data_IF_437811774542
#
_entry.id   IF_437811774542
#
_cell.length_a   1.000
_cell.length_b   1.000
_cell.length_c   1.000
_cell.angle_alpha   90.00
_cell.angle_beta   90.00
_cell.angle_gamma   90.00
#
_symmetry.space_group_name_H-M   'P 1'
#
loop_
_entity.id
_entity.type
_entity.pdbx_description
1 polymer ?
#
# COMPACT_ATOMS: atom_id res chain seq x y z
N UNK A 1 15.05 16.89 -5.65
CA UNK A 1 14.37 16.26 -5.09
C UNK A 1 13.05 17.35 -5.18
N UNK A 2 12.32 17.24 -6.15
CA UNK A 2 11.71 17.94 -6.02
C UNK A 2 10.12 18.23 -5.53
N UNK A 3 9.63 18.37 -4.16
CA UNK A 3 8.68 18.18 -3.86
C UNK A 3 7.50 18.06 -4.41
N UNK A 4 6.88 16.89 -5.16
CA UNK A 4 6.48 16.61 -6.15
C UNK A 4 5.18 15.69 -5.16
N UNK A 5 3.64 16.29 -5.11
CA UNK A 5 2.97 15.70 -4.41
C UNK A 5 2.36 14.42 -5.41
N UNK A 6 2.92 13.18 -5.34
CA UNK A 6 2.94 12.11 -6.64
C UNK A 6 3.23 10.59 -5.73
N UNK A 7 2.64 9.63 -6.34
CA UNK A 7 2.62 8.21 -6.12
C UNK A 7 3.56 7.95 -7.77
N UNK A 8 4.59 7.10 -7.56
CA UNK A 8 5.30 6.76 -8.34
C UNK A 8 5.61 5.36 -8.69
N UNK A 9 5.05 5.06 -9.64
CA UNK A 9 3.74 5.13 -10.66
C UNK A 9 2.63 5.83 -10.32
N UNK A 10 2.08 6.01 -10.89
CA UNK A 10 0.49 6.60 -10.04
C UNK A 10 -0.32 5.63 -10.97
N UNK A 11 -0.35 4.79 -11.70
CA UNK A 11 -0.82 3.60 -12.20
C UNK A 11 -0.13 2.44 -12.21
N UNK A 12 -1.01 1.40 -11.60
CA UNK A 12 -0.12 -0.07 -11.09
C UNK A 12 -1.49 -0.84 -11.83
N UNK A 13 -0.49 -2.30 -12.12
CA UNK A 13 -1.23 -3.39 -12.72
C UNK A 13 -0.73 -4.46 -11.76
N UNK A 14 -1.46 -5.20 -10.57
CA UNK A 14 -1.22 -6.19 -9.90
C UNK A 14 -2.18 -6.94 -9.99
N UNK A 15 -1.67 -8.60 -9.59
CA UNK A 15 -2.86 -9.86 -9.68
C UNK A 15 -2.59 -10.30 -8.34
N UNK A 16 -3.81 -11.33 -8.38
CA UNK A 16 -4.46 -11.22 -7.12
C UNK A 16 -3.26 -12.70 -6.01
N UNK A 17 -2.48 -11.92 -4.83
CA UNK A 17 -1.67 -12.93 -4.16
C UNK A 17 -0.83 -11.98 -4.84
N UNK A 18 -0.05 -10.88 -5.05
CA UNK A 18 0.80 -10.17 -5.02
C UNK A 18 0.71 -9.01 -3.69
N UNK A 19 2.18 -8.45 -3.82
CA UNK A 19 2.00 -7.57 -3.07
C UNK A 19 2.76 -6.10 -3.73
N UNK A 20 1.85 -5.15 -2.99
CA UNK A 20 2.31 -3.58 -3.61
C UNK A 20 2.89 -3.10 -2.31
N UNK A 21 4.22 -2.59 -2.60
CA UNK A 21 4.94 -1.87 -1.78
C UNK A 21 5.08 -0.73 -1.23
N UNK A 22 4.69 0.74 -0.46
CA UNK A 22 4.43 1.47 -1.24
C UNK A 22 6.23 2.01 -0.18
N UNK A 23 6.80 3.08 -0.42
CA UNK A 23 8.08 3.17 -0.13
C UNK A 23 7.95 4.66 -0.36
N UNK A 24 8.20 5.65 1.25
CA UNK A 24 7.87 7.11 1.46
C UNK A 24 9.88 7.90 1.07
N UNK A 25 10.11 7.95 0.61
CA UNK A 25 10.84 9.39 0.28
C UNK A 25 10.95 10.27 0.50
N UNK A 26 10.53 11.15 0.95
CA UNK A 26 10.55 12.80 1.03
C UNK A 26 8.81 12.56 1.57
N UNK A 27 8.99 13.77 2.61
CA UNK A 27 7.58 14.63 3.36
C UNK A 27 6.95 13.45 4.23
N UNK A 28 5.70 14.01 4.41
CA UNK A 28 4.44 13.23 5.12
C UNK A 28 3.36 12.76 4.78
N UNK A 29 3.63 11.67 4.38
CA UNK A 29 2.18 10.68 3.33
C UNK A 29 1.83 9.65 4.05
N UNK A 30 0.10 9.44 3.31
CA UNK A 30 -0.45 8.11 3.48
C UNK A 30 -0.60 7.60 2.11
N UNK A 31 -1.19 6.30 2.50
CA UNK A 31 -1.79 5.35 1.35
C UNK A 31 -2.99 5.09 2.15
N UNK A 32 -4.00 5.36 1.34
CA UNK A 32 -5.35 5.71 1.71
C UNK A 32 -6.86 5.56 0.91
N UNK A 33 -6.97 4.05 0.89
CA UNK A 33 -8.29 3.63 0.39
C UNK A 33 -9.59 4.66 -0.30
N UNK A 34 -9.92 4.82 -1.05
CA UNK A 34 -11.39 5.57 -1.24
C UNK A 34 -12.15 4.49 -2.20
N UNK A 35 -13.19 4.97 -2.59
CA UNK A 35 -13.98 4.48 -3.78
C UNK A 35 -13.47 6.03 -4.84
N UNK A 36 -14.03 5.35 -5.89
CA UNK A 36 -13.74 6.17 -7.11
C UNK A 36 -14.89 7.38 -7.09
N UNK A 37 -15.92 7.58 -6.67
CA UNK A 37 -16.69 8.35 -6.61
C UNK A 37 -16.42 9.29 -5.50
N UNK A 38 -16.12 9.44 -4.38
CA UNK A 38 -15.64 9.95 -3.14
C UNK A 38 -14.02 9.98 -2.86
N UNK A 39 -13.11 10.64 -3.70
CA UNK A 39 -12.15 11.03 -3.69
C UNK A 39 -12.00 11.23 -2.54
N UNK A 40 -10.49 11.35 -1.50
CA UNK A 40 -10.08 12.39 -0.42
C UNK A 40 -10.52 11.19 0.55
N UNK A 41 -11.52 10.32 0.51
CA UNK A 41 -12.44 10.07 2.01
C UNK A 41 -11.88 8.71 2.48
N UNK A 42 -12.01 8.08 3.21
CA UNK A 42 -11.62 6.92 3.33
C UNK A 42 -13.25 6.35 2.86
N UNK A 43 -13.05 4.83 2.39
CA UNK A 43 -13.48 3.73 1.58
C UNK A 43 -14.96 3.52 2.80
N UNK A 44 -14.11 3.08 4.07
CA UNK A 44 -15.09 2.66 5.18
C UNK A 44 -16.38 3.38 5.60
N UNK A 45 -15.64 4.81 5.08
CA UNK A 45 -16.83 5.98 5.29
C UNK A 45 -18.44 5.38 4.34
N UNK A 46 -18.22 5.40 3.59
CA UNK A 46 -19.07 4.99 1.51
C UNK A 46 -19.73 3.47 1.78
N UNK A 47 -18.91 2.55 2.10
CA UNK A 47 -18.84 1.41 1.81
C UNK A 47 -18.23 0.28 3.55
N UNK A 48 -19.17 0.75 4.14
CA UNK A 48 -19.13 -0.29 5.18
C UNK A 48 -18.90 -1.83 5.21
N UNK A 49 -19.10 -2.35 4.01
CA UNK A 49 -18.56 -3.72 3.86
C UNK A 49 -17.16 -3.86 3.40
N UNK A 50 -16.13 -2.97 3.34
CA UNK A 50 -15.00 -3.60 2.93
C UNK A 50 -13.98 -3.10 4.39
N UNK A 51 -12.99 -3.59 4.59
CA UNK A 51 -11.96 -2.93 5.46
C UNK A 51 -10.89 -2.42 4.41
N UNK A 52 -11.00 -1.56 4.21
CA UNK A 52 -10.04 -0.04 3.59
C UNK A 52 -8.76 -0.28 4.22
N UNK A 53 -7.56 0.23 3.30
CA UNK A 53 -6.19 0.34 3.44
C UNK A 53 -6.14 1.40 3.88
N UNK A 54 -5.27 1.63 5.03
CA UNK A 54 -5.02 3.28 5.73
C UNK A 54 -3.15 2.88 6.01
N UNK A 55 -2.24 3.51 5.75
CA UNK A 55 -0.84 3.42 6.18
C UNK A 55 -0.45 4.19 7.61
N UNK A 56 -1.62 5.10 7.70
CA UNK A 56 -1.40 5.90 8.75
C UNK A 56 -0.44 7.00 8.47
N UNK A 57 0.04 8.06 8.92
CA UNK A 57 1.57 9.16 8.41
C UNK A 57 2.42 8.85 8.45
N UNK A 58 3.26 8.18 7.09
CA UNK A 58 4.47 8.14 7.66
C UNK A 58 5.63 9.52 7.27
N UNK A 59 6.41 10.05 8.16
CA UNK A 59 7.34 11.08 7.83
C UNK A 59 8.45 10.46 7.59
N UNK A 60 9.14 10.49 6.07
CA UNK A 60 10.23 10.30 5.50
C UNK A 60 11.91 10.55 6.08
N UNK A 61 11.31 11.45 7.10
CA UNK A 61 12.35 12.39 7.83
C UNK A 61 13.18 11.55 8.86
N UNK A 62 12.10 10.80 9.60
CA UNK A 62 12.06 9.85 10.84
C UNK A 62 13.11 8.71 10.83
N UNK A 63 12.76 7.93 9.61
CA UNK A 63 13.26 6.76 8.77
C UNK A 63 14.44 7.33 8.07
N UNK A 64 14.84 8.41 7.72
CA UNK A 64 16.07 8.63 6.61
C UNK A 64 17.07 9.18 8.06
N UNK A 65 17.08 9.99 8.99
CA UNK A 65 18.10 9.87 10.68
C UNK A 65 18.74 8.25 10.75
N UNK A 66 17.94 7.61 10.50
CA UNK A 66 18.70 6.09 10.46
C UNK A 66 18.71 5.29 9.34
N UNK A 67 19.24 6.17 7.90
CA UNK A 67 19.86 5.39 6.60
C UNK A 67 18.49 4.54 6.41
N UNK A 68 16.98 4.76 7.00
CA UNK A 68 16.17 3.35 6.06
C UNK A 68 15.07 4.59 5.36
N UNK A 69 14.22 3.78 4.92
CA UNK A 69 12.94 4.47 4.12
C UNK A 69 11.77 3.57 5.10
N UNK A 70 10.52 4.62 5.24
CA UNK A 70 9.60 3.86 6.16
C UNK A 70 8.71 3.13 4.41
N UNK A 71 8.14 2.06 5.17
CA UNK A 71 7.12 1.58 3.91
C UNK A 71 5.96 0.93 4.67
N UNK A 72 4.96 0.74 3.70
CA UNK A 72 3.33 0.08 3.90
C UNK A 72 3.48 -0.64 2.50
N UNK A 73 2.85 -1.82 2.97
CA UNK A 73 2.68 -3.37 1.82
C UNK A 73 1.23 -3.23 2.05
N UNK A 74 0.71 -3.82 0.77
CA UNK A 74 -0.54 -4.04 0.72
C UNK A 74 -0.73 -5.40 0.26
N UNK A 75 -1.23 -6.76 0.53
CA UNK A 75 -1.93 -7.62 -0.48
C UNK A 75 -3.30 -6.99 -1.24
N UNK A 76 -2.44 -7.69 -3.25
CA UNK A 76 -3.58 -7.42 -4.18
C UNK A 76 -4.77 -8.81 -3.51
N UNK A 77 -6.35 -8.85 -3.21
CA UNK A 77 -6.93 -9.92 -3.31
C UNK A 77 -7.54 -10.16 -4.31
N UNK A 78 -7.63 -9.08 -5.12
CA UNK A 78 -8.51 -9.54 -5.98
C UNK A 78 -7.53 -8.75 -7.58
N UNK A 79 -9.18 -9.00 -8.62
CA UNK A 79 -8.38 -7.87 -9.75
C UNK A 79 -9.41 -6.23 -9.97
N UNK A 80 -10.31 -6.19 -8.76
CA UNK A 80 -11.11 -5.03 -8.68
C UNK A 80 -10.29 -3.82 -8.67
N UNK A 81 -10.20 -2.92 -9.22
CA UNK A 81 -9.92 -1.44 -9.19
C UNK A 81 -9.93 -0.99 -7.93
N UNK A 82 -8.61 -0.58 -7.61
CA UNK A 82 -7.89 0.33 -6.00
C UNK A 82 -8.10 1.78 -6.25
N UNK A 83 -8.80 2.77 -5.59
CA UNK A 83 -8.47 3.83 -5.77
C UNK A 83 -7.97 4.22 -4.23
N UNK A 84 -6.81 4.73 -4.24
CA UNK A 84 -5.82 5.22 -3.38
C UNK A 84 -5.69 6.71 -3.35
N UNK A 85 -5.67 7.38 -2.05
CA UNK A 85 -5.37 8.82 -1.90
C UNK A 85 -4.09 9.19 -0.87
N UNK A 86 -3.77 10.54 -0.36
CA UNK A 86 -3.06 10.89 0.29
C UNK A 86 -3.70 11.72 0.95
N UNK A 87 -4.04 11.43 2.49
CA UNK A 87 -4.57 12.36 3.39
C UNK A 87 -4.29 13.19 3.98
N UNK A 88 -2.56 13.83 3.73
CA UNK A 88 -2.20 15.08 4.17
C UNK A 88 -2.44 16.22 3.30
N UNK A 89 -2.93 17.11 4.71
CA UNK A 89 -3.52 18.43 4.32
C UNK A 89 -4.32 18.62 3.02
N UNK A 90 -3.73 19.12 1.59
CA UNK A 90 -4.70 19.20 0.39
C UNK A 90 -3.88 18.37 -0.86
N UNK A 91 -3.25 17.62 -0.46
CA UNK A 91 -2.04 16.46 -1.30
C UNK A 91 -3.32 15.50 -2.45
N UNK A 92 -4.25 15.53 -2.07
CA UNK A 92 -5.60 14.50 -2.63
C UNK A 92 -6.13 15.60 -3.48
N UNK A 93 -6.65 17.04 -2.90
CA UNK A 93 -7.27 17.83 -3.86
C UNK A 93 -6.03 18.31 -4.91
N UNK A 94 -4.75 18.25 -4.39
CA UNK A 94 -3.73 18.89 -5.96
C UNK A 94 -3.12 17.60 -6.54
N UNK A 95 -3.89 16.74 -6.46
CA UNK A 95 -3.59 15.24 -7.76
C UNK A 95 -2.91 14.24 -7.18
N UNK A 96 -2.63 13.81 -5.86
CA UNK A 96 -1.93 13.05 -5.07
C UNK A 96 -2.82 11.86 -5.12
N UNK A 97 -3.03 11.29 -5.45
CA UNK A 97 -4.15 10.15 -6.16
C UNK A 97 -3.69 9.02 -6.84
N UNK A 98 -3.84 7.60 -7.27
CA UNK A 98 -3.17 6.79 -7.57
C UNK A 98 -4.34 5.54 -7.58
N UNK A 99 -4.04 4.80 -8.85
CA UNK A 99 -5.35 3.20 -8.85
C UNK A 99 -3.93 2.24 -9.07
N UNK A 100 -4.67 0.89 -8.80
CA UNK A 100 -4.17 0.11 -9.13
C UNK A 100 -5.01 -1.03 -9.41
N UNK A 101 -4.75 -1.60 -10.96
CA UNK A 101 -6.30 -2.23 -11.82
C UNK A 101 -7.19 -1.35 -11.91
N UNK A 102 -7.01 -0.18 -12.73
CA UNK A 102 -7.45 0.61 -13.57
C UNK A 102 -8.00 -0.54 -14.07
N UNK A 103 -9.72 -0.07 -14.85
CA UNK A 103 -10.69 -0.52 -15.37
C UNK A 103 -10.75 -0.35 -16.86
N UNK A 104 -10.22 -1.35 -17.56
CA UNK A 104 -9.45 -0.85 -18.84
C UNK A 104 -10.76 -0.58 -20.08
N UNK A 105 -11.81 -1.37 -19.22
CA UNK A 105 -13.03 -1.23 -20.41
C UNK A 105 -13.68 -0.19 -20.03
N UNK A 106 -13.67 0.28 -18.64
CA UNK A 106 -14.62 1.57 -18.70
C UNK A 106 -13.76 2.86 -18.19
N UNK A 107 -14.21 3.27 -19.34
CA UNK A 107 -13.57 4.74 -19.88
C UNK A 107 -14.16 6.22 -18.65
N UNK A 108 -14.81 5.61 -18.34
CA UNK A 108 -15.85 7.10 -17.60
C UNK A 108 -15.12 6.67 -16.14
N UNK A 109 -13.97 5.90 -15.52
CA UNK A 109 -13.50 5.60 -14.47
C UNK A 109 -11.88 5.28 -14.84
N UNK A 110 -11.17 6.18 -15.03
CA UNK A 110 -9.84 6.44 -15.35
C UNK A 110 -9.00 7.25 -14.38
N UNK A 111 -8.27 7.35 -13.90
CA UNK A 111 -7.15 8.25 -12.97
C UNK A 111 -7.22 9.59 -13.56
N UNK A 112 -7.43 10.08 -14.60
CA UNK A 112 -8.24 11.42 -15.20
C UNK A 112 -9.04 11.98 -14.53
N UNK A 113 -10.04 11.07 -14.76
CA UNK A 113 -11.35 11.40 -13.78
C UNK A 113 -11.23 11.32 -12.09
N UNK A 114 -10.57 10.49 -11.70
CA UNK A 114 -10.36 10.57 -10.27
C UNK A 114 -9.73 11.75 -9.82
N UNK A 115 -8.59 12.32 -10.54
CA UNK A 115 -7.84 13.00 -10.00
C UNK A 115 -8.89 14.33 -10.45
N UNK A 116 -9.96 14.49 -11.52
CA UNK A 116 -10.44 15.64 -11.25
C UNK A 116 -11.48 15.49 -10.35
N UNK A 117 -12.35 14.76 -10.04
CA UNK A 117 -12.99 14.06 -8.79
C UNK A 117 -12.70 14.57 -7.52
N UNK A 118 -11.06 14.68 -7.16
CA UNK A 118 -10.38 14.57 -5.99
C UNK A 118 -10.00 16.79 -5.65
N UNK A 119 -9.68 16.36 -7.16
CA UNK A 119 -9.72 18.27 -7.66
C UNK A 119 -11.00 18.77 -6.74
N UNK A 120 -12.55 18.53 -6.83
CA UNK A 120 -13.64 18.75 -6.68
C UNK A 120 -13.41 18.56 -4.90
N UNK A 121 -13.05 17.30 -4.44
CA UNK A 121 -13.61 17.35 -2.98
C UNK A 121 -13.39 18.30 -2.01
N UNK A 122 -14.35 18.71 -0.69
CA UNK A 122 -14.63 20.04 -0.17
C UNK A 122 -13.70 19.30 1.43
N UNK A 123 -13.28 18.33 1.14
CA UNK A 123 -12.07 17.28 2.63
C UNK A 123 -11.87 16.41 2.31
N UNK A 124 -10.38 16.81 2.89
CA UNK A 124 -9.66 15.23 2.59
C UNK A 124 -9.44 14.69 4.29
N UNK A 125 -10.33 13.62 4.13
CA UNK A 125 -10.35 12.68 5.56
C UNK A 125 -9.08 11.89 5.83
N UNK A 126 -8.37 11.93 6.60
CA UNK A 126 -7.45 10.26 6.81
C UNK A 126 -8.40 9.20 6.96
N UNK A 127 -7.87 7.99 6.72
CA UNK A 127 -8.77 6.64 7.09
C UNK A 127 -8.51 6.21 8.47
N UNK A 128 -9.01 5.32 9.02
CA UNK A 128 -9.31 4.78 10.09
C UNK A 128 -7.87 4.30 10.93
N UNK A 129 -7.99 3.38 11.71
CA UNK A 129 -6.65 3.12 12.56
C UNK A 129 -5.18 2.73 11.42
N UNK A 130 -4.24 3.41 12.30
CA UNK A 130 -3.13 3.37 11.14
C UNK A 130 -2.83 2.40 10.78
N UNK A 131 -2.00 1.46 9.35
CA UNK A 131 -1.57 0.54 9.19
C UNK A 131 -2.39 -0.70 8.94
N UNK A 132 -4.05 -0.36 8.71
CA UNK A 132 -5.20 -1.26 8.50
C UNK A 132 -5.14 -1.45 7.48
N UNK A 133 -4.96 -2.91 7.06
CA UNK A 133 -5.30 -3.27 5.62
C UNK A 133 -3.83 -3.58 5.19
N UNK A 134 -3.02 -3.43 6.14
CA UNK A 134 -1.47 -3.80 5.63
C UNK A 134 -0.64 -3.93 6.25
N UNK A 135 1.22 -3.94 6.13
CA UNK A 135 1.70 -4.21 7.50
C UNK A 135 2.74 -3.29 6.91
N UNK A 136 3.00 -1.97 8.12
CA UNK A 136 3.89 -1.37 8.21
C UNK A 136 5.57 -1.45 8.40
N UNK A 137 6.65 -0.86 7.46
CA UNK A 137 7.66 -1.22 8.03
C UNK A 137 9.02 -0.39 7.61
N UNK A 138 10.41 -0.65 7.43
CA UNK A 138 11.57 0.45 7.28
C UNK A 138 11.75 -0.71 6.38
N UNK A 139 12.90 0.12 4.70
CA UNK A 139 13.82 -0.62 4.12
C UNK A 139 15.08 0.09 4.09
N UNK A 140 16.17 -0.53 3.92
CA UNK A 140 17.40 0.03 3.70
C UNK A 140 17.63 0.74 2.57
N UNK A 141 18.33 1.99 2.45
CA UNK A 141 18.58 2.83 1.18
C UNK A 141 19.55 2.35 -0.07
N UNK A 142 20.34 0.65 0.60
CA UNK A 142 20.98 -0.07 -0.92
C UNK A 142 19.84 -1.09 -0.83
N UNK A 143 19.79 -1.13 -2.48
CA UNK A 143 18.77 -2.07 -2.79
C UNK A 143 19.04 -3.79 -2.81
N UNK A 144 18.34 -4.57 -2.34
CA UNK A 144 17.52 -5.79 -3.01
C UNK A 144 16.54 -6.48 -2.39
N UNK A 145 15.21 -6.82 -3.17
CA UNK A 145 14.03 -7.31 -2.89
C UNK A 145 14.32 -8.38 -1.43
N UNK A 146 14.04 -7.95 -0.17
CA UNK A 146 13.84 -8.92 0.53
C UNK A 146 13.03 -10.16 0.00
N UNK A 147 13.48 -11.47 -0.64
CA UNK A 147 12.84 -12.67 -0.51
C UNK A 147 12.20 -13.25 0.69
N UNK A 148 11.02 -12.79 1.01
CA UNK A 148 10.97 -13.04 2.40
C UNK A 148 11.20 -15.03 3.10
N UNK A 149 11.80 -14.92 4.02
CA UNK A 149 11.90 -16.09 4.72
C UNK A 149 12.19 -15.40 6.01
N UNK A 150 10.69 -14.98 6.60
CA UNK A 150 10.86 -15.17 8.11
C UNK A 150 9.28 -15.85 8.46
N UNK A 151 9.61 -17.18 8.83
CA UNK A 151 8.67 -18.03 8.90
C UNK A 151 7.96 -17.65 10.62
N UNK A 152 6.68 -17.87 11.04
CA UNK A 152 6.28 -17.36 12.27
C UNK A 152 6.79 -18.16 13.22
N UNK A 153 7.89 -17.25 13.87
CA UNK A 153 8.21 -17.85 15.42
C UNK A 153 7.09 -18.04 16.39
N UNK A 154 6.19 -19.32 16.69
CA UNK A 154 5.49 -19.01 17.91
C UNK A 154 5.74 -20.47 18.57
N UNK A 155 6.18 -19.63 19.83
CA UNK A 155 5.95 -20.71 21.31
C UNK A 155 7.82 -21.29 21.62
N UNK A 156 8.28 -21.25 22.35
CA UNK A 156 9.25 -22.49 23.18
C UNK A 156 8.03 -22.66 24.98
N UNK A 157 7.90 -24.58 24.62
CA UNK A 157 8.48 -24.94 25.76
C UNK A 157 7.97 -26.40 25.53
N UNK A 158 9.15 -27.53 25.99
CA UNK A 158 9.73 -28.47 25.07
C UNK A 158 8.63 -29.75 26.17
N UNK A 159 8.40 -31.24 25.31
CA UNK A 159 7.96 -31.92 25.44
C UNK A 159 7.91 -33.25 24.03
N UNK A 160 9.26 -34.47 24.28
CA UNK A 160 9.14 -35.75 24.06
C UNK A 160 8.96 -36.20 22.78
N UNK A 161 9.49 -36.45 21.83
CA UNK A 161 9.34 -37.81 21.34
C UNK A 161 8.45 -38.58 20.05
N UNK A 162 9.04 -38.63 19.08
CA UNK A 162 8.57 -39.42 17.78
C UNK A 162 8.95 -39.23 16.55
N UNK A 163 9.76 -39.85 15.90
CA UNK A 163 10.30 -40.22 14.73
C UNK A 163 9.19 -40.80 13.66
N UNK A 164 8.98 -40.11 12.71
CA UNK A 164 8.68 -40.66 11.50
C UNK A 164 9.32 -39.52 10.38
N UNK A 165 9.55 -39.90 9.45
CA UNK A 165 9.97 -39.08 8.09
C UNK A 165 9.33 -39.23 6.81
N UNK A 166 9.07 -38.04 5.84
CA UNK A 166 9.07 -38.31 4.76
C UNK A 166 9.54 -37.01 3.99
N UNK A 167 10.28 -36.75 2.56
CA UNK A 167 11.11 -35.76 2.14
C UNK A 167 9.32 -35.37 1.03
N UNK A 168 9.66 -34.03 0.78
CA UNK A 168 8.63 -33.49 -0.26
C UNK A 168 9.09 -32.29 -0.41
N UNK A 169 9.89 -31.47 -1.02
CA UNK A 169 10.05 -30.22 -1.74
C UNK A 169 8.54 -29.79 -1.66
N UNK A 170 8.67 -28.35 -1.45
CA UNK A 170 7.38 -27.31 -1.25
C UNK A 170 8.37 -26.32 -1.93
N UNK A 171 7.90 -26.01 -3.76
CA UNK A 171 8.56 -24.98 -4.58
C UNK A 171 7.50 -23.64 -3.71
N UNK A 172 8.81 -22.65 -3.98
CA UNK A 172 8.87 -21.54 -3.37
C UNK A 172 8.20 -21.11 -4.60
N UNK A 173 6.59 -20.83 -4.14
CA UNK A 173 6.34 -19.31 -5.23
C UNK A 173 6.56 -17.94 -4.82
N UNK A 174 7.65 -17.66 -5.68
CA UNK A 174 8.06 -16.13 -5.80
C UNK A 174 6.63 -15.05 -5.58
N UNK A 175 6.57 -14.72 -4.19
CA UNK A 175 5.20 -14.11 -4.95
C UNK A 175 6.10 -12.05 -5.34
N UNK A 176 5.80 -12.05 -6.50
CA UNK A 176 5.92 -10.74 -7.63
C UNK A 176 5.51 -9.34 -6.29
N UNK A 177 6.69 -8.65 -5.89
CA UNK A 177 6.67 -7.51 -5.38
C UNK A 177 6.59 -6.33 -6.09
N UNK A 178 5.58 -5.13 -6.17
CA UNK A 178 5.61 -4.10 -6.97
C UNK A 178 6.07 -3.35 -5.80
N UNK A 179 6.64 -2.39 -6.21
CA UNK A 179 7.05 -1.36 -5.55
C UNK A 179 6.45 -0.19 -6.13
N UNK A 180 6.02 1.04 -5.25
CA UNK A 180 5.35 2.08 -5.41
C UNK A 180 6.15 3.14 -4.63
N UNK A 181 6.72 4.60 -5.12
CA UNK A 181 7.63 5.44 -4.66
C UNK A 181 6.60 6.68 -4.74
N UNK A 182 6.87 6.89 -3.13
CA UNK A 182 6.31 8.48 -2.85
C UNK A 182 7.92 9.31 -2.92
N UNK A 183 7.58 10.61 -3.67
CA UNK A 183 8.40 11.49 -3.89
C UNK A 183 8.30 12.70 -2.87
#
# INVERSE_FOLDING_TARGET
>A
MNGSLTFSPNRLVAQPGEFVQFQFHAGNHTVTQSTFDQPCQPINQHNSSIVGFHSGFLPAAASAAQGMIPTYTIQVNNTQPLWLYCAQGKHCENGMVMVINEPAANKSRTLESFKALAAGASTVVPGGAAGAGGTTGTGTTGGTNPSGTGAPASASSPGAAGVVGVPGGMALAAAGMAAVLFL
#
